data_IF_562186860485
#
_entry.id   IF_562186860485
#
_cell.length_a   1.000
_cell.length_b   1.000
_cell.length_c   1.000
_cell.angle_alpha   90.00
_cell.angle_beta   90.00
_cell.angle_gamma   90.00
#
_symmetry.space_group_name_H-M   'P 1'
#
loop_
_entity.id
_entity.type
_entity.pdbx_description
1 polymer ?
#
# COMPACT_ATOMS: atom_id res chain seq x y z
N UNK A 1 12.84 -4.94 -11.99
CA UNK A 1 12.40 -6.86 -11.64
C UNK A 1 11.54 -6.38 -10.80
N UNK A 2 10.59 -7.50 -10.39
CA UNK A 2 9.46 -7.93 -9.50
C UNK A 2 9.43 -9.04 -8.85
N UNK A 3 9.65 -8.85 -7.71
CA UNK A 3 9.33 -10.20 -6.85
C UNK A 3 7.97 -10.76 -6.39
N UNK A 4 8.10 -11.84 -6.40
CA UNK A 4 6.85 -12.62 -5.84
C UNK A 4 6.71 -13.36 -4.69
N UNK A 5 5.81 -13.46 -4.28
CA UNK A 5 5.34 -14.20 -3.00
C UNK A 5 3.95 -14.76 -2.71
N UNK A 6 3.87 -16.14 -3.03
CA UNK A 6 2.55 -16.53 -2.79
C UNK A 6 2.22 -17.61 -1.79
N UNK A 7 1.53 -17.83 -0.89
CA UNK A 7 0.99 -18.59 0.53
C UNK A 7 -0.48 -19.38 -0.15
N UNK A 8 -0.19 -20.34 -0.19
CA UNK A 8 -1.59 -21.19 -0.48
C UNK A 8 -1.80 -22.17 0.68
N UNK A 9 -3.48 -22.01 0.60
CA UNK A 9 -3.69 -22.75 2.21
C UNK A 9 -4.79 -23.69 1.62
N UNK A 10 -4.83 -24.86 2.51
CA UNK A 10 -5.71 -26.08 2.04
C UNK A 10 -5.34 -27.04 1.10
N UNK A 11 -4.09 -26.89 0.67
CA UNK A 11 -3.38 -28.06 -0.41
C UNK A 11 -2.05 -27.78 -0.28
N UNK A 12 -1.55 -29.36 -0.16
CA UNK A 12 0.35 -29.49 0.24
C UNK A 12 0.19 -29.48 -1.40
N UNK A 13 0.15 -29.87 -2.57
CA UNK A 13 0.15 -30.23 -3.68
C UNK A 13 -0.72 -29.44 -4.81
N UNK A 14 0.03 -28.01 -4.75
CA UNK A 14 -0.77 -27.11 -5.96
C UNK A 14 0.33 -26.65 -6.90
N UNK A 15 0.50 -26.60 -7.92
CA UNK A 15 0.87 -26.03 -8.86
C UNK A 15 0.78 -24.38 -9.51
N UNK A 16 1.07 -23.20 -9.23
CA UNK A 16 1.39 -21.99 -9.55
C UNK A 16 1.77 -21.46 -10.56
N UNK A 17 1.30 -20.71 -11.13
CA UNK A 17 1.91 -20.12 -12.52
C UNK A 17 1.54 -18.44 -12.19
N UNK A 18 2.36 -17.59 -11.96
CA UNK A 18 2.35 -16.51 -12.28
C UNK A 18 2.80 -15.70 -13.38
N UNK A 19 1.64 -14.75 -13.85
CA UNK A 19 1.92 -13.89 -15.54
C UNK A 19 1.34 -12.57 -14.86
N UNK A 20 2.58 -11.51 -15.36
CA UNK A 20 2.51 -10.12 -15.41
C UNK A 20 1.96 -9.64 -16.72
N UNK A 21 0.48 -9.24 -16.99
CA UNK A 21 0.37 -8.44 -18.05
C UNK A 21 -0.15 -6.54 -18.10
N UNK A 22 0.97 -6.73 -19.43
CA UNK A 22 0.42 -4.64 -19.08
C UNK A 22 -1.33 -4.42 -19.16
N UNK A 23 -1.18 -3.12 -19.59
CA UNK A 23 -2.74 -2.31 -20.05
C UNK A 23 -3.90 -2.93 -20.81
N UNK A 24 -3.01 -3.80 -21.70
CA UNK A 24 -3.60 -4.03 -23.25
C UNK A 24 -3.95 -5.28 -23.02
N UNK A 25 -3.78 -6.15 -22.21
CA UNK A 25 -3.38 -7.46 -21.33
C UNK A 25 -2.58 -8.42 -22.17
N UNK A 26 -1.39 -8.06 -22.77
CA UNK A 26 -0.18 -8.76 -22.99
C UNK A 26 0.70 -9.26 -22.40
N UNK A 27 0.55 -10.20 -21.46
CA UNK A 27 1.70 -11.36 -21.47
C UNK A 27 2.95 -10.49 -21.52
N UNK A 28 3.99 -9.83 -20.46
CA UNK A 28 4.84 -8.84 -20.68
C UNK A 28 5.90 -10.08 -19.67
N UNK A 29 5.61 -11.14 -18.33
CA UNK A 29 6.53 -11.74 -18.00
C UNK A 29 5.72 -13.13 -17.02
N UNK A 30 6.14 -13.99 -17.01
CA UNK A 30 5.62 -15.41 -16.28
C UNK A 30 6.76 -16.24 -15.79
N UNK A 31 6.25 -16.61 -14.40
CA UNK A 31 7.12 -17.95 -13.76
C UNK A 31 6.10 -18.59 -12.96
N UNK A 32 6.70 -19.91 -12.19
CA UNK A 32 5.88 -20.87 -11.91
C UNK A 32 6.17 -21.05 -10.68
N UNK A 33 5.59 -21.36 -9.62
CA UNK A 33 5.98 -21.66 -8.16
C UNK A 33 5.44 -20.24 -7.62
N UNK A 34 5.98 -20.70 -6.27
CA UNK A 34 5.24 -19.83 -5.06
C UNK A 34 6.12 -18.60 -5.21
N UNK A 35 7.45 -18.90 -5.41
CA UNK A 35 7.92 -17.34 -5.17
C UNK A 35 9.01 -17.28 -6.79
N UNK A 36 9.56 -15.96 -6.90
CA UNK A 36 10.41 -15.91 -8.11
C UNK A 36 10.41 -14.03 -8.51
N UNK A 37 11.18 -13.91 -8.90
CA UNK A 37 11.48 -12.82 -10.08
C UNK A 37 10.94 -12.33 -11.38
N UNK A 38 9.84 -11.67 -11.95
CA UNK A 38 10.23 -11.29 -13.26
C UNK A 38 10.55 -10.48 -13.48
N UNK A 39 11.14 -10.72 -14.75
CA UNK A 39 12.06 -9.36 -15.59
C UNK A 39 10.97 -8.90 -16.79
N UNK A 40 10.68 -7.71 -16.37
CA UNK A 40 10.17 -6.83 -17.65
C UNK A 40 10.98 -5.62 -18.55
N UNK A 41 10.98 -6.16 -19.43
CA UNK A 41 11.80 -5.69 -20.76
C UNK A 41 12.09 -4.20 -20.64
N UNK A 42 10.59 -4.06 -21.51
CA UNK A 42 10.21 -2.28 -21.75
C UNK A 42 9.27 -1.87 -20.19
N UNK A 43 9.65 -1.94 -19.46
CA UNK A 43 9.32 -1.36 -17.99
C UNK A 43 8.07 -0.06 -18.26
N UNK A 44 6.94 0.08 -18.09
CA UNK A 44 6.38 1.28 -17.92
C UNK A 44 6.19 1.77 -16.26
N UNK A 45 6.53 2.44 -15.95
CA UNK A 45 6.88 2.67 -14.45
C UNK A 45 5.57 3.48 -13.68
N UNK A 46 5.02 3.00 -12.55
CA UNK A 46 4.39 3.97 -11.74
C UNK A 46 4.96 5.07 -11.38
N UNK A 47 3.89 6.04 -12.16
CA UNK A 47 5.12 7.67 -11.80
C UNK A 47 3.25 7.99 -10.68
N UNK A 48 3.99 9.27 -10.16
CA UNK A 48 3.07 9.78 -9.43
C UNK A 48 2.28 10.94 -10.17
N UNK A 49 1.49 11.71 -9.93
CA UNK A 49 0.40 12.78 -10.69
C UNK A 49 0.88 13.92 -10.46
N UNK A 50 1.16 14.70 -11.73
CA UNK A 50 2.35 15.63 -12.00
C UNK A 50 3.95 15.36 -12.37
N UNK A 51 4.19 13.62 -12.32
CA UNK A 51 5.53 13.60 -12.55
C UNK A 51 6.05 13.16 -13.99
N UNK A 52 4.71 12.56 -14.21
CA UNK A 52 4.95 11.29 -15.82
C UNK A 52 3.27 12.07 -16.79
N UNK A 53 3.37 11.72 -17.87
CA UNK A 53 2.57 11.88 -18.78
C UNK A 53 0.88 11.01 -18.55
N UNK A 54 1.24 10.15 -18.03
CA UNK A 54 0.62 8.52 -17.84
C UNK A 54 1.28 8.35 -16.61
N UNK A 55 0.90 9.14 -15.15
CA UNK A 55 0.64 8.37 -13.90
C UNK A 55 -0.21 7.28 -14.09
N UNK A 56 0.16 6.47 -12.61
CA UNK A 56 -0.70 5.61 -12.20
C UNK A 56 -0.79 4.53 -13.23
N UNK A 57 0.39 4.29 -13.60
CA UNK A 57 0.34 3.03 -14.43
C UNK A 57 0.84 1.54 -13.83
N UNK A 58 -0.29 0.50 -14.02
CA UNK A 58 -0.59 -0.45 -13.20
C UNK A 58 -0.94 -1.74 -14.48
N UNK A 59 0.35 -2.54 -14.08
CA UNK A 59 0.20 -3.65 -14.72
C UNK A 59 -1.09 -4.85 -13.86
N UNK A 60 -1.50 -5.96 -14.59
CA UNK A 60 -1.80 -6.81 -13.68
C UNK A 60 -1.43 -8.02 -13.48
N UNK A 61 -0.87 -8.66 -12.38
CA UNK A 61 -0.81 -9.53 -11.64
C UNK A 61 -1.71 -10.79 -11.34
N UNK A 62 -1.26 -12.09 -12.10
CA UNK A 62 -2.77 -12.58 -12.18
C UNK A 62 -1.86 -14.32 -11.74
N UNK A 63 -2.30 -14.87 -10.34
CA UNK A 63 -1.81 -16.03 -9.58
C UNK A 63 -2.85 -17.13 -10.20
N UNK A 64 -2.56 -18.07 -11.02
CA UNK A 64 -3.36 -19.33 -11.04
C UNK A 64 -3.06 -20.66 -10.45
N UNK A 65 -4.02 -20.85 -9.72
CA UNK A 65 -3.57 -22.09 -8.60
C UNK A 65 -4.43 -23.50 -9.48
N UNK A 66 -3.38 -24.04 -9.63
CA UNK A 66 -4.30 -25.57 -10.06
C UNK A 66 -4.08 -26.92 -8.71
N UNK A 67 -4.91 -27.69 -8.22
CA UNK A 67 -4.71 -28.48 -7.77
C UNK A 67 -5.40 -30.06 -7.74
N UNK A 68 -4.94 -31.17 -7.34
CA UNK A 68 -5.79 -32.15 -7.38
C UNK A 68 -5.96 -32.78 -6.15
N UNK A 69 -7.36 -32.78 -5.63
CA UNK A 69 -7.82 -33.38 -4.96
C UNK A 69 -8.85 -34.07 -5.06
N UNK A 70 -8.80 -35.30 -4.64
CA UNK A 70 -10.28 -36.67 -4.63
C UNK A 70 -10.76 -36.93 -5.55
N UNK A 71 -9.37 -36.80 -6.77
CA UNK A 71 -10.02 -37.13 -8.26
C UNK A 71 -10.37 -35.89 -9.44
N UNK A 72 -10.57 -34.65 -8.25
CA UNK A 72 -11.25 -33.56 -9.11
C UNK A 72 -10.07 -32.51 -9.01
N UNK A 73 -10.21 -32.05 -10.44
CA UNK A 73 -8.78 -30.72 -10.72
C UNK A 73 -10.15 -29.30 -9.67
N UNK A 74 -9.19 -28.93 -9.14
CA UNK A 74 -9.42 -27.26 -8.18
C UNK A 74 -8.69 -26.21 -8.67
N UNK A 75 -9.51 -25.14 -9.42
CA UNK A 75 -8.36 -23.76 -9.96
C UNK A 75 -9.08 -22.67 -8.73
N UNK A 76 -7.69 -21.96 -8.85
CA UNK A 76 -8.29 -20.57 -8.56
C UNK A 76 -7.43 -19.54 -9.29
N UNK A 77 -7.73 -18.55 -8.87
CA UNK A 77 -7.18 -16.91 -10.02
C UNK A 77 -7.69 -15.99 -9.03
N UNK A 78 -5.92 -15.34 -8.48
CA UNK A 78 -6.03 -14.22 -7.88
C UNK A 78 -5.43 -13.36 -8.82
N UNK A 79 -6.22 -11.91 -9.09
CA UNK A 79 -5.78 -11.01 -9.65
C UNK A 79 -5.41 -9.30 -9.14
N UNK A 80 -4.11 -9.28 -9.32
CA UNK A 80 -3.83 -8.15 -7.86
C UNK A 80 -2.90 -6.89 -9.32
N UNK A 81 -3.59 -5.52 -9.29
CA UNK A 81 -2.73 -5.10 -9.72
C UNK A 81 -1.17 -4.24 -9.21
N UNK A 82 -0.59 -4.01 -9.88
CA UNK A 82 1.07 -4.18 -9.55
C UNK A 82 1.22 -2.41 -10.57
N UNK A 83 1.84 -1.73 -9.39
CA UNK A 83 2.09 -0.27 -10.10
C UNK A 83 3.95 -0.66 -9.76
N UNK A 84 4.88 -0.63 -10.80
CA UNK A 84 6.31 -0.74 -10.47
C UNK A 84 7.00 0.77 -10.42
N UNK A 85 7.77 0.53 -9.37
CA UNK A 85 7.99 1.68 -8.65
C UNK A 85 9.42 1.35 -7.71
N UNK A 86 9.99 2.98 -7.42
CA UNK A 86 10.88 2.39 -6.31
C UNK A 86 10.40 3.59 -5.55
N UNK A 87 11.01 3.15 -4.27
CA UNK A 87 11.13 4.85 -3.25
C UNK A 87 12.01 4.78 -2.34
N UNK A 88 13.30 5.40 -2.45
CA UNK A 88 14.10 5.74 -1.34
C UNK A 88 14.21 6.92 -0.56
N UNK A 89 14.85 7.06 0.28
CA UNK A 89 15.24 8.46 1.52
C UNK A 89 16.37 8.65 1.33
N UNK A 90 16.98 9.64 1.50
CA UNK A 90 18.44 9.97 1.64
C UNK A 90 18.51 10.71 2.70
N UNK A 91 19.61 11.44 2.99
CA UNK A 91 19.88 12.43 4.47
C UNK A 91 18.28 13.87 4.37
N UNK A 92 18.33 13.86 2.64
CA UNK A 92 17.86 15.43 2.46
C UNK A 92 16.42 15.45 1.28
N UNK A 93 16.06 13.97 0.95
CA UNK A 93 15.37 13.76 -0.27
C UNK A 93 14.47 12.68 -0.09
N UNK A 94 13.54 13.19 -0.60
CA UNK A 94 12.43 11.37 -0.39
C UNK A 94 12.69 11.61 -2.20
N UNK A 95 12.84 10.33 -2.96
CA UNK A 95 12.75 9.43 -4.43
C UNK A 95 11.80 8.75 -4.24
N UNK A 96 11.04 9.19 -5.63
CA UNK A 96 10.63 7.93 -6.56
C UNK A 96 11.06 7.75 -7.79
N UNK A 97 11.86 6.38 -7.97
CA UNK A 97 12.00 6.17 -9.21
C UNK A 97 13.32 6.64 -9.68
N UNK A 98 14.27 7.07 -8.27
CA UNK A 98 15.39 7.82 -8.52
C UNK A 98 15.45 9.04 -8.85
N UNK A 99 14.09 9.75 -8.97
CA UNK A 99 13.38 11.37 -8.87
C UNK A 99 13.26 11.91 -7.51
N UNK A 100 13.83 13.47 -7.57
CA UNK A 100 13.20 13.67 -6.39
C UNK A 100 11.97 13.75 -6.30
N UNK A 101 11.10 13.69 -5.19
CA UNK A 101 9.38 13.51 -5.07
C UNK A 101 8.87 14.93 -3.31
N UNK A 102 8.43 15.76 -3.96
CA UNK A 102 7.45 16.57 -3.27
C UNK A 102 6.30 16.20 -3.07
N UNK A 103 6.21 16.38 -1.93
CA UNK A 103 4.60 16.00 -1.02
C UNK A 103 4.04 17.59 -1.18
N UNK A 104 2.78 17.54 -2.53
CA UNK A 104 2.05 18.99 -2.42
C UNK A 104 0.69 18.82 -2.14
N UNK A 105 -0.02 18.32 -1.26
CA UNK A 105 -0.92 17.46 -0.89
C UNK A 105 -2.04 17.73 0.42
N UNK A 106 -2.87 17.35 1.22
CA UNK A 106 -3.58 17.21 2.26
C UNK A 106 -3.45 16.17 2.81
N UNK A 107 -4.35 16.78 4.05
CA UNK A 107 -4.97 15.43 4.70
C UNK A 107 -5.92 15.25 4.73
N UNK A 108 -6.90 14.25 5.26
CA UNK A 108 -7.87 13.95 4.21
C UNK A 108 -8.77 13.07 5.84
N UNK A 109 -10.41 13.42 5.87
CA UNK A 109 -10.99 12.31 6.75
C UNK A 109 -11.99 11.22 6.10
N UNK A 110 -12.41 9.95 6.08
CA UNK A 110 -13.52 9.03 6.04
C UNK A 110 -14.53 10.00 6.62
N UNK A 111 -15.37 11.24 6.52
CA UNK A 111 -16.31 11.61 7.10
C UNK A 111 -17.22 12.49 5.82
N UNK A 112 -18.34 12.61 6.33
CA UNK A 112 -19.54 12.74 5.07
C UNK A 112 -21.10 13.23 6.14
N UNK A 113 -21.92 13.86 5.49
CA UNK A 113 -23.16 14.65 5.99
C UNK A 113 -23.73 13.25 5.99
N UNK A 114 -24.42 13.04 7.05
CA UNK A 114 -25.29 11.97 7.52
C UNK A 114 -24.60 10.47 7.32
N UNK A 115 -23.80 9.64 6.86
CA UNK A 115 -23.36 8.77 7.04
C UNK A 115 -21.97 8.80 7.87
N UNK A 116 -21.54 9.84 8.15
CA UNK A 116 -20.06 9.66 8.82
C UNK A 116 -18.74 9.30 8.25
N UNK A 117 -18.92 8.23 8.92
CA UNK A 117 -17.59 7.05 8.16
C UNK A 117 -17.84 6.13 7.20
N UNK A 118 -19.18 6.08 6.66
CA UNK A 118 -19.91 5.56 5.51
C UNK A 118 -18.97 5.43 4.49
N UNK A 119 -18.51 4.24 4.03
CA UNK A 119 -18.18 4.45 2.24
C UNK A 119 -18.81 4.89 1.23
N UNK A 120 -18.74 5.62 0.23
CA UNK A 120 -19.74 6.35 -1.01
C UNK A 120 -18.83 6.88 -1.93
N UNK A 121 -18.85 5.70 -3.13
CA UNK A 121 -18.25 5.97 -4.50
C UNK A 121 -18.55 7.42 -4.77
N UNK A 122 -19.66 8.14 -4.67
CA UNK A 122 -19.99 9.12 -5.51
C UNK A 122 -19.20 10.05 -5.02
N UNK A 123 -19.10 10.23 -3.43
CA UNK A 123 -17.85 11.39 -2.76
C UNK A 123 -16.55 11.09 -3.10
N UNK A 124 -16.44 10.26 -3.24
CA UNK A 124 -14.77 9.16 -3.59
C UNK A 124 -14.37 9.58 -4.53
N UNK A 125 -15.07 9.57 -5.74
CA UNK A 125 -14.83 10.12 -7.36
C UNK A 125 -15.00 11.44 -7.03
N UNK A 126 -15.48 12.33 -6.25
CA UNK A 126 -15.63 13.71 -6.09
C UNK A 126 -14.18 14.22 -5.57
N UNK A 127 -13.86 14.13 -4.72
CA UNK A 127 -12.76 13.87 -3.50
C UNK A 127 -11.66 13.69 -4.53
N UNK A 128 -11.04 12.86 -5.08
CA UNK A 128 -10.03 12.30 -6.29
C UNK A 128 -9.88 13.50 -7.08
N UNK A 129 -11.72 13.83 -7.89
CA UNK A 129 -11.60 14.87 -9.14
C UNK A 129 -11.04 16.66 -8.00
N UNK A 130 -11.78 16.38 -6.99
CA UNK A 130 -10.82 17.95 -6.29
C UNK A 130 -9.63 17.61 -6.07
N UNK A 131 -8.94 16.39 -5.63
CA UNK A 131 -7.61 16.46 -5.25
C UNK A 131 -6.74 16.71 -6.62
N UNK A 132 -7.43 16.41 -8.05
CA UNK A 132 -6.39 16.31 -9.31
C UNK A 132 -6.67 18.13 -9.45
N UNK A 133 -7.95 18.95 -9.10
CA UNK A 133 -8.56 19.81 -9.65
C UNK A 133 -7.32 20.87 -8.66
N UNK A 134 -6.95 20.34 -7.17
CA UNK A 134 -6.49 21.32 -6.60
C UNK A 134 -4.53 21.10 -7.23
N UNK A 135 -4.37 20.41 -7.83
CA UNK A 135 -3.20 19.87 -7.97
C UNK A 135 -2.38 19.44 -6.69
N UNK A 136 -3.27 18.55 -6.69
CA UNK A 136 -2.61 17.66 -4.85
C UNK A 136 -2.26 16.51 -5.53
N UNK A 137 -1.06 16.02 -5.20
CA UNK A 137 -0.17 14.56 -5.46
C UNK A 137 -0.13 13.96 -4.54
N UNK A 138 -0.68 14.32 -2.94
CA UNK A 138 -0.35 12.85 -2.44
C UNK A 138 -1.61 13.64 -1.04
N UNK A 139 -1.99 12.75 -0.77
CA UNK A 139 -2.69 12.80 1.04
C UNK A 139 -2.29 11.77 2.21
N UNK A 140 -2.40 12.00 3.56
CA UNK A 140 -1.88 11.21 4.35
C UNK A 140 -3.36 10.50 4.85
N UNK A 141 -3.64 9.39 4.96
CA UNK A 141 -5.19 8.11 6.16
C UNK A 141 -4.95 9.16 7.43
N UNK A 142 -5.21 10.72 7.70
CA UNK A 142 -5.17 11.15 8.88
C UNK A 142 -7.00 10.22 9.35
N UNK A 143 -6.77 9.45 11.02
CA UNK A 143 -5.68 9.06 11.37
C UNK A 143 -6.49 7.60 11.81
N UNK A 144 -6.17 7.28 10.62
CA UNK A 144 -6.21 5.59 10.54
C UNK A 144 -6.72 5.29 9.01
N UNK A 145 -6.00 3.78 8.78
CA UNK A 145 -6.57 3.15 7.34
C UNK A 145 -7.77 3.22 7.05
N UNK A 146 -7.79 4.01 5.65
CA UNK A 146 -8.73 4.22 4.82
C UNK A 146 -9.44 2.67 4.12
N UNK A 147 -10.80 2.92 3.61
CA UNK A 147 -11.37 1.98 2.93
C UNK A 147 -10.21 1.24 1.83
N UNK A 148 -10.20 0.03 1.64
CA UNK A 148 -9.48 -0.25 0.29
C UNK A 148 -9.59 0.44 -0.84
N UNK A 149 -10.55 0.67 -1.51
CA UNK A 149 -11.43 1.25 -2.26
C UNK A 149 -10.77 2.59 -2.80
N UNK A 150 -9.95 3.51 -1.76
CA UNK A 150 -9.35 4.69 -1.74
C UNK A 150 -8.49 4.59 -1.97
N UNK A 151 -7.58 3.54 -1.40
CA UNK A 151 -6.35 3.15 -2.04
C UNK A 151 -5.76 2.58 -3.23
N UNK A 152 -6.78 1.90 -4.07
CA UNK A 152 -6.74 1.62 -5.20
C UNK A 152 -7.27 2.46 -6.15
N UNK A 153 -7.98 3.49 -5.60
CA UNK A 153 -8.07 4.61 -6.37
C UNK A 153 -6.80 6.13 -6.46
N UNK A 154 -6.24 5.83 -5.11
CA UNK A 154 -4.86 6.40 -5.47
C UNK A 154 -4.13 5.83 -5.84
N UNK A 155 -3.68 4.13 -6.34
CA UNK A 155 -3.16 3.62 -7.18
C UNK A 155 -3.05 4.03 -8.36
N UNK A 156 -4.40 3.93 -9.24
CA UNK A 156 -4.99 4.33 -10.44
C UNK A 156 -4.45 5.42 -10.83
N UNK A 157 -4.78 6.96 -10.18
CA UNK A 157 -4.82 8.17 -10.09
C UNK A 157 -3.35 8.87 -10.04
N UNK A 158 -2.37 7.94 -9.84
CA UNK A 158 -0.75 7.98 -9.31
C UNK A 158 -1.19 9.36 -7.95
N UNK A 159 -1.96 8.85 -6.98
CA UNK A 159 -2.22 9.87 -5.89
C UNK A 159 -0.98 9.19 -4.85
N UNK A 160 -0.18 9.78 -4.10
CA UNK A 160 0.92 8.74 -2.93
C UNK A 160 0.07 9.52 -2.22
N UNK A 161 -0.12 7.97 -1.03
CA UNK A 161 -0.08 8.10 0.34
C UNK A 161 1.21 7.86 1.21
N UNK A 162 0.40 8.61 1.87
CA UNK A 162 1.08 8.36 3.36
C UNK A 162 -0.01 7.50 4.16
N UNK A 163 0.29 6.48 4.44
CA UNK A 163 -0.82 5.77 5.21
C UNK A 163 -0.30 5.47 6.99
N UNK A 164 -1.15 5.35 7.28
CA UNK A 164 -1.70 5.98 9.07
C UNK A 164 -2.24 4.87 9.76
N UNK A 165 -1.26 4.16 11.08
CA UNK A 165 -2.10 3.61 11.73
C UNK A 165 -2.71 4.65 13.00
N UNK A 166 -4.30 3.96 13.61
CA UNK A 166 -4.59 4.55 14.75
C UNK A 166 -3.91 5.04 15.68
N UNK A 167 -2.57 5.56 15.88
CA UNK A 167 -2.13 5.74 16.90
C UNK A 167 -1.88 6.86 17.18
N UNK A 168 -3.28 7.77 17.35
CA UNK A 168 -3.73 9.28 17.40
C UNK A 168 -4.33 9.05 19.24
N UNK A 169 -3.79 10.04 19.68
CA UNK A 169 -4.34 10.58 21.11
C UNK A 169 -3.80 9.81 22.12
N UNK A 170 -1.93 9.37 21.88
CA UNK A 170 -1.35 8.79 22.36
C UNK A 170 -0.43 10.02 23.57
N UNK A 171 -1.57 10.43 24.67
CA UNK A 171 -1.36 11.66 25.53
C UNK A 171 -0.78 11.45 26.74
N UNK A 172 -1.59 10.82 27.61
CA UNK A 172 -1.25 9.88 28.78
C UNK A 172 0.36 8.90 28.85
N UNK A 173 0.56 9.44 30.32
CA UNK A 173 1.88 8.11 30.28
C UNK A 173 2.16 6.68 30.35
N UNK A 174 0.09 6.65 30.52
CA UNK A 174 -0.33 5.29 30.98
C UNK A 174 -0.69 4.24 29.37
N UNK A 175 -0.44 5.35 28.38
CA UNK A 175 -0.82 4.56 27.11
C UNK A 175 0.43 4.02 26.60
N UNK A 176 1.63 4.58 27.15
CA UNK A 176 3.25 3.88 26.50
C UNK A 176 3.13 2.53 27.27
N UNK A 177 2.23 1.63 28.23
CA UNK A 177 2.57 0.29 28.67
C UNK A 177 2.63 -0.74 27.47
N UNK A 178 3.27 -2.02 27.93
CA UNK A 178 3.70 -3.11 27.56
C UNK A 178 1.96 -3.63 26.67
N UNK A 179 0.85 -3.54 27.36
CA UNK A 179 -0.11 -4.05 26.26
C UNK A 179 -0.85 -3.23 25.24
N UNK A 180 -0.57 -1.85 25.45
CA UNK A 180 -0.38 -1.09 24.20
C UNK A 180 0.68 -0.88 23.47
N UNK A 181 2.27 -1.11 23.24
CA UNK A 181 2.50 -1.45 22.49
C UNK A 181 2.49 -3.00 21.65
N UNK A 182 2.23 -4.05 22.50
CA UNK A 182 2.00 -5.49 21.54
C UNK A 182 1.00 -4.79 20.90
N UNK A 183 -0.33 -4.24 21.35
CA UNK A 183 -1.69 -3.93 20.75
C UNK A 183 -1.46 -3.12 19.39
N UNK A 184 -0.48 -2.03 19.54
CA UNK A 184 0.04 -0.99 18.41
C UNK A 184 0.62 -2.22 17.34
N UNK A 185 1.19 -2.71 17.81
CA UNK A 185 2.17 -3.91 16.83
C UNK A 185 1.41 -4.71 16.03
N UNK A 186 0.19 -5.53 16.62
CA UNK A 186 -0.42 -5.99 15.92
C UNK A 186 -1.45 -5.16 14.61
N UNK A 187 -1.55 -3.88 15.23
CA UNK A 187 -2.69 -3.18 14.26
C UNK A 187 -1.53 -2.22 12.70
N UNK A 188 -0.13 -2.60 13.19
CA UNK A 188 0.60 -2.03 12.57
C UNK A 188 0.79 -3.41 11.40
N UNK A 189 0.74 -4.48 11.90
CA UNK A 189 1.14 -5.56 11.14
C UNK A 189 0.10 -6.06 10.13
N UNK A 190 -1.11 -5.59 10.56
CA UNK A 190 -2.58 -5.67 10.33
C UNK A 190 -2.53 -4.93 9.03
N UNK A 191 -2.30 -3.44 9.20
CA UNK A 191 -2.00 -2.20 7.87
C UNK A 191 -0.86 -2.60 7.32
N UNK A 192 0.52 -3.36 7.43
CA UNK A 192 1.12 -3.40 6.62
C UNK A 192 0.20 -5.16 5.60
N UNK A 193 0.43 -5.69 6.53
CA UNK A 193 -0.49 -6.87 5.75
C UNK A 193 -1.44 -6.88 4.52
N UNK A 194 -2.12 -5.72 4.73
CA UNK A 194 -3.65 -5.27 3.79
C UNK A 194 -3.18 -4.20 2.67
N UNK A 195 -2.14 -3.37 2.85
CA UNK A 195 -1.58 -2.75 2.24
C UNK A 195 -0.12 -2.23 1.08
N UNK A 196 0.41 -3.37 1.99
CA UNK A 196 1.54 -3.83 1.30
C UNK A 196 2.11 -3.75 -0.33
N UNK A 197 1.22 -3.75 -1.21
CA UNK A 197 1.14 -4.24 -2.41
C UNK A 197 0.58 -2.95 -3.46
N UNK A 198 0.29 -1.78 -2.39
CA UNK A 198 -0.46 -0.43 -3.27
C UNK A 198 0.70 0.24 -3.55
N UNK A 199 1.02 0.48 -4.86
CA UNK A 199 1.67 1.02 -5.39
C UNK A 199 1.79 3.06 -5.01
N UNK A 200 0.83 3.34 -4.27
CA UNK A 200 0.60 4.64 -3.66
C UNK A 200 1.29 4.78 -2.54
N UNK A 201 1.55 4.06 -2.14
CA UNK A 201 1.65 3.77 -0.77
C UNK A 201 2.78 3.97 -0.58
N UNK A 202 3.77 4.73 0.09
CA UNK A 202 5.29 5.32 -0.28
C UNK A 202 5.53 5.33 1.41
N UNK A 203 5.29 5.39 2.35
CA UNK A 203 5.26 5.46 3.79
C UNK A 203 4.10 5.40 4.54
N UNK A 204 4.92 4.51 5.56
CA UNK A 204 3.53 4.22 7.15
C UNK A 204 4.05 5.30 8.49
N UNK A 205 2.82 6.07 8.50
CA UNK A 205 2.69 6.85 9.53
C UNK A 205 2.40 5.98 10.25
N UNK A 206 3.10 5.87 11.97
CA UNK A 206 2.84 4.91 13.10
C UNK A 206 1.62 5.28 14.01
N UNK A 207 1.93 6.96 14.47
CA UNK A 207 1.42 7.67 15.60
C UNK A 207 1.09 8.75 14.95
N UNK A 208 -0.06 9.65 14.88
CA UNK A 208 -0.18 11.00 15.29
C UNK A 208 -0.12 12.11 16.70
N UNK A 209 0.61 12.90 17.13
CA UNK A 209 1.08 13.89 18.00
C UNK A 209 0.92 12.95 19.14
N UNK A 210 1.63 11.92 19.55
CA UNK A 210 2.19 11.72 20.56
C UNK A 210 2.75 11.99 21.55
N UNK A 211 2.41 12.33 23.30
CA UNK A 211 3.52 12.91 23.76
C UNK A 211 4.86 12.18 23.87
N UNK A 212 5.52 12.49 22.67
CA UNK A 212 6.75 12.18 22.71
C UNK A 212 7.78 12.34 23.23
N UNK A 213 7.72 13.20 24.15
CA UNK A 213 8.64 14.20 24.93
C UNK A 213 8.53 13.44 26.38
N UNK A 214 8.17 12.47 26.52
CA UNK A 214 7.90 11.73 27.84
C UNK A 214 8.90 10.44 27.54
N UNK A 215 9.65 10.24 29.04
CA UNK A 215 10.05 9.26 29.40
C UNK A 215 9.88 7.58 28.92
N UNK A 216 8.91 7.25 28.75
CA UNK A 216 8.69 5.83 28.36
C UNK A 216 8.89 5.82 27.04
N UNK A 217 8.21 6.84 25.92
CA UNK A 217 7.91 7.12 24.99
C UNK A 217 9.25 6.78 23.98
N UNK A 218 10.37 6.79 23.86
CA UNK A 218 12.06 6.52 23.38
C UNK A 218 11.75 4.94 23.48
N UNK A 219 11.15 4.42 24.36
CA UNK A 219 11.16 2.76 24.29
C UNK A 219 10.22 2.26 23.21
N UNK A 220 8.55 3.00 23.93
CA UNK A 220 7.84 2.85 22.89
C UNK A 220 8.18 2.57 21.55
N UNK A 221 8.56 3.56 20.78
CA UNK A 221 8.59 3.91 19.11
C UNK A 221 9.58 3.24 19.27
N UNK A 222 11.09 3.11 19.81
CA UNK A 222 12.55 2.45 19.14
C UNK A 222 12.18 1.12 18.79
N UNK A 223 11.21 0.64 20.23
CA UNK A 223 11.03 -1.31 19.97
C UNK A 223 10.19 -1.02 18.72
N UNK A 224 8.82 -1.06 18.19
CA UNK A 224 7.80 -1.14 17.40
C UNK A 224 8.14 -0.53 15.87
N UNK A 225 8.67 0.23 15.76
CA UNK A 225 8.70 0.90 14.16
C UNK A 225 10.29 1.24 13.93
N UNK A 226 10.99 0.17 13.23
CA UNK A 226 11.85 0.59 12.26
C UNK A 226 11.34 1.24 10.93
N UNK A 227 11.76 2.48 10.36
CA UNK A 227 10.84 3.19 9.38
C UNK A 227 10.66 1.99 8.42
N UNK A 228 10.09 1.58 7.92
CA UNK A 228 9.49 0.34 6.69
C UNK A 228 9.27 1.13 6.18
N UNK A 229 10.47 1.24 5.04
CA UNK A 229 10.29 2.08 3.36
C UNK A 229 10.21 0.56 2.88
N UNK A 230 8.53 0.63 1.89
CA UNK A 230 8.47 -0.66 1.12
C UNK A 230 9.20 -0.25 -0.25
N UNK A 231 9.98 -1.03 -0.48
CA UNK A 231 10.84 -0.86 -1.68
C UNK A 231 10.38 -2.38 -2.44
N UNK A 232 9.03 -2.23 -3.51
CA UNK A 232 8.87 -3.45 -4.11
C UNK A 232 9.65 -3.30 -5.38
#
# INVERSE_FOLDING_TARGET
LISYQVSVLGSLNSTLKVTLSDKDGHSVASSTGPSGVLKVMDVSLWWPYLMHESPGYLYSMEVHMTTASEGSVCEDVYALPVGIRTVQVTNTQFLINSKPFYFHGVNKHEDADIRGKGLDWPLIVKDFNLLKWLGANSFRTSHYPYAEEILQMADRHGIVVIDECPGVGIADIRSFGNASLSHHLVVMDELVRRDKNHASVVMWSVANEPAAEMPPAGFYFKKGHGVVMVTS
#
